data_IF_868080439852
#
_entry.id   IF_868080439852
#
_cell.length_a   1.000
_cell.length_b   1.000
_cell.length_c   1.000
_cell.angle_alpha   90.00
_cell.angle_beta   90.00
_cell.angle_gamma   90.00
#
_symmetry.space_group_name_H-M   'P 1'
#
loop_
_entity.id
_entity.type
_entity.pdbx_description
1 polymer ?
#
# COMPACT_ATOMS: atom_id res chain seq x y z
N UNK A 1 -5.66 -9.98 24.61
CA UNK A 1 -4.90 -8.82 24.62
C UNK A 1 -5.67 -8.14 23.39
N UNK A 2 -6.33 -6.91 24.07
CA UNK A 2 -6.88 -6.12 22.60
C UNK A 2 -5.94 -5.44 22.16
N UNK A 3 -5.66 -5.25 20.90
CA UNK A 3 -4.50 -4.96 20.20
C UNK A 3 -5.21 -3.90 19.43
N UNK A 4 -6.06 -3.07 19.11
CA UNK A 4 -6.74 -2.16 18.79
C UNK A 4 -6.66 -0.84 19.90
N UNK A 5 -5.53 0.39 18.98
CA UNK A 5 -5.90 1.73 19.61
C UNK A 5 -7.12 2.16 18.63
N UNK A 6 -7.98 2.03 20.11
CA UNK A 6 -9.60 2.82 19.82
C UNK A 6 -9.00 4.30 19.79
N UNK A 7 -9.51 5.31 19.08
CA UNK A 7 -9.23 6.44 19.48
C UNK A 7 -10.79 6.82 19.32
N UNK A 8 -11.09 7.91 20.05
CA UNK A 8 -12.23 8.86 20.77
C UNK A 8 -12.65 9.49 19.72
N UNK A 9 -13.03 9.78 19.18
CA UNK A 9 -13.65 11.07 18.60
C UNK A 9 -14.74 11.89 18.96
N UNK A 10 -14.80 13.15 19.46
CA UNK A 10 -16.26 13.92 20.13
C UNK A 10 -16.13 14.20 19.05
N UNK A 11 -17.53 13.55 18.14
CA UNK A 11 -18.96 14.78 17.43
C UNK A 11 -19.82 15.13 18.24
N UNK A 12 -19.68 16.34 17.87
CA UNK A 12 -20.50 16.95 18.11
C UNK A 12 -22.37 17.28 16.96
N UNK A 13 -23.02 16.94 17.03
CA UNK A 13 -24.46 16.85 16.64
C UNK A 13 -25.60 18.07 17.59
N UNK A 14 -26.32 18.84 16.43
CA UNK A 14 -27.24 19.65 17.20
C UNK A 14 -28.84 19.10 16.76
N UNK A 15 -29.10 18.45 18.00
CA UNK A 15 -30.57 17.84 18.24
C UNK A 15 -31.64 18.28 18.88
N UNK A 16 -33.05 18.77 18.55
CA UNK A 16 -33.67 19.70 19.16
C UNK A 16 -33.10 20.82 19.86
N UNK A 17 -31.94 21.91 19.04
CA UNK A 17 -31.31 23.03 19.84
C UNK A 17 -30.73 22.95 21.04
N UNK A 18 -30.09 21.15 21.36
CA UNK A 18 -29.00 20.87 22.45
C UNK A 18 -28.26 20.37 21.81
N UNK A 19 -26.78 21.06 21.69
CA UNK A 19 -25.51 19.67 21.30
C UNK A 19 -25.13 18.89 22.16
N UNK A 20 -25.98 17.56 21.33
CA UNK A 20 -25.20 16.36 21.46
C UNK A 20 -23.96 15.58 21.45
N UNK A 21 -23.44 15.65 22.21
CA UNK A 21 -21.63 15.40 22.34
C UNK A 21 -21.70 13.38 22.15
N UNK A 22 -21.62 12.45 21.41
CA UNK A 22 -21.36 11.33 20.84
C UNK A 22 -20.34 11.43 21.02
N UNK A 23 -19.84 9.86 21.94
CA UNK A 23 -18.09 9.45 21.70
C UNK A 23 -18.40 8.49 20.45
N UNK A 24 -17.82 9.03 19.62
CA UNK A 24 -17.62 7.97 18.09
C UNK A 24 -16.61 7.08 18.12
N UNK A 25 -16.69 5.79 18.63
CA UNK A 25 -15.40 4.56 18.34
C UNK A 25 -15.11 4.92 16.85
N UNK A 26 -14.46 5.72 16.35
CA UNK A 26 -13.69 5.44 15.23
C UNK A 26 -12.93 4.90 15.31
N UNK A 27 -12.35 3.58 14.37
CA UNK A 27 -11.59 2.43 14.24
C UNK A 27 -10.82 3.47 13.10
N UNK A 28 -9.57 4.02 13.69
CA UNK A 28 -8.41 4.64 13.25
C UNK A 28 -7.63 3.88 12.82
N UNK A 29 -6.92 3.59 11.64
CA UNK A 29 -6.45 2.61 10.39
C UNK A 29 -4.77 2.72 11.52
N UNK A 30 -4.34 1.41 11.82
CA UNK A 30 -3.32 1.43 12.81
C UNK A 30 -1.66 1.86 12.14
N UNK A 31 -0.99 2.28 12.68
CA UNK A 31 0.35 2.32 12.31
C UNK A 31 1.34 1.21 11.65
N UNK A 32 1.48 1.14 10.15
CA UNK A 32 1.73 0.05 9.29
C UNK A 32 3.01 0.44 8.73
N UNK A 33 3.62 1.79 8.25
CA UNK A 33 4.82 1.98 7.55
C UNK A 33 6.15 2.12 9.11
N UNK A 34 7.38 2.06 8.92
CA UNK A 34 8.31 1.98 9.84
C UNK A 34 8.38 3.47 10.12
N UNK A 35 8.09 4.52 9.89
CA UNK A 35 7.34 5.79 10.16
C UNK A 35 6.58 5.96 11.10
N UNK A 36 5.48 5.49 10.87
CA UNK A 36 4.36 5.61 11.94
C UNK A 36 4.56 5.09 12.71
N UNK A 37 5.21 3.58 13.08
CA UNK A 37 5.45 3.13 14.19
C UNK A 37 6.11 3.66 15.08
N UNK A 38 7.65 4.36 14.48
CA UNK A 38 8.31 5.34 15.33
C UNK A 38 7.75 6.49 15.75
N UNK A 39 6.75 6.86 15.19
CA UNK A 39 5.93 8.19 15.96
C UNK A 39 5.02 7.53 16.82
N UNK A 40 4.36 6.77 16.67
CA UNK A 40 3.92 5.75 17.84
C UNK A 40 4.45 5.65 19.06
N UNK A 41 5.43 4.75 19.34
CA UNK A 41 6.65 4.59 20.08
C UNK A 41 7.06 5.97 20.46
N UNK A 42 7.44 6.91 20.02
CA UNK A 42 8.24 8.12 20.51
C UNK A 42 6.70 8.71 21.54
N UNK A 43 5.66 8.66 20.71
CA UNK A 43 4.72 9.27 21.63
C UNK A 43 4.26 8.95 23.03
N UNK A 44 4.33 7.05 23.10
CA UNK A 44 3.93 6.39 24.40
C UNK A 44 5.45 6.88 24.89
N UNK A 45 6.31 7.11 24.73
CA UNK A 45 7.72 6.99 25.36
C UNK A 45 7.21 8.79 26.14
N UNK A 46 6.65 9.44 25.11
CA UNK A 46 6.65 11.01 25.88
C UNK A 46 5.68 10.98 26.86
N UNK A 47 4.61 10.31 26.76
CA UNK A 47 3.25 10.12 27.47
C UNK A 47 4.15 9.45 28.86
N UNK A 48 4.85 8.49 29.03
CA UNK A 48 5.35 7.92 30.24
C UNK A 48 6.47 8.86 30.73
N UNK A 49 7.33 9.74 29.68
CA UNK A 49 8.54 10.85 30.68
C UNK A 49 7.74 11.79 31.02
N UNK A 50 6.51 12.26 30.49
CA UNK A 50 5.75 13.21 31.60
C UNK A 50 4.95 13.05 32.23
N UNK A 51 4.87 12.09 32.56
CA UNK A 51 4.35 10.86 34.11
C UNK A 51 5.08 10.79 34.85
N UNK A 52 6.48 10.73 34.96
CA UNK A 52 7.39 9.91 35.30
C UNK A 52 8.83 11.66 36.24
N UNK A 53 8.28 12.91 36.00
CA UNK A 53 8.79 14.04 37.11
C UNK A 53 10.29 14.01 36.55
N UNK A 54 10.59 13.65 35.09
CA UNK A 54 11.96 13.71 34.89
C UNK A 54 12.48 15.05 33.80
N UNK A 55 14.02 15.11 34.04
CA UNK A 55 14.44 16.40 33.77
C UNK A 55 14.04 17.21 32.54
N UNK A 56 13.84 18.06 32.98
CA UNK A 56 12.80 19.25 32.06
C UNK A 56 13.75 19.31 30.37
N UNK A 57 14.68 19.57 30.72
CA UNK A 57 15.91 19.12 29.05
C UNK A 57 15.36 18.08 28.07
N UNK A 58 14.96 16.60 29.34
CA UNK A 58 14.89 15.77 28.46
C UNK A 58 13.44 15.98 27.71
N UNK A 59 12.67 16.13 28.52
CA UNK A 59 11.41 16.62 27.80
C UNK A 59 10.82 17.44 26.92
N UNK A 60 11.91 18.66 26.96
CA UNK A 60 11.79 19.12 25.80
C UNK A 60 12.23 18.51 24.26
N UNK A 61 13.87 18.03 24.81
CA UNK A 61 13.62 17.29 23.47
C UNK A 61 13.47 16.06 22.87
N UNK A 62 12.69 15.04 23.51
CA UNK A 62 11.27 14.39 23.49
C UNK A 62 10.05 15.26 22.73
N UNK A 63 9.69 15.88 22.77
CA UNK A 63 9.00 16.51 22.32
C UNK A 63 9.32 17.22 21.31
N UNK A 64 10.23 17.95 21.16
CA UNK A 64 10.53 17.95 19.85
C UNK A 64 11.36 17.25 18.43
N UNK A 65 11.60 15.70 19.07
CA UNK A 65 11.46 15.03 18.47
C UNK A 65 10.31 14.13 17.65
N UNK A 66 9.53 14.49 18.77
CA UNK A 66 7.75 13.44 18.38
C UNK A 66 7.55 14.37 17.28
N UNK A 67 7.71 15.84 18.15
CA UNK A 67 6.84 16.97 16.49
C UNK A 67 7.37 16.62 15.55
N UNK A 68 8.94 16.85 15.46
CA UNK A 68 9.36 16.13 13.79
C UNK A 68 8.80 14.89 13.03
N UNK A 69 9.19 14.23 13.94
CA UNK A 69 8.64 12.83 13.53
C UNK A 69 7.16 12.99 13.08
N UNK A 70 5.99 13.21 13.42
CA UNK A 70 4.65 13.43 13.86
C UNK A 70 4.17 14.23 12.81
N UNK A 71 5.30 15.26 12.39
CA UNK A 71 4.66 16.25 11.47
C UNK A 71 4.97 16.32 10.03
N UNK A 72 5.69 14.61 9.81
CA UNK A 72 6.06 14.38 8.64
C UNK A 72 5.13 14.19 7.71
N UNK A 73 4.36 13.03 7.90
CA UNK A 73 3.07 12.59 6.92
C UNK A 73 2.22 13.51 7.18
N UNK A 74 1.70 14.00 7.73
CA UNK A 74 0.44 15.17 7.59
C UNK A 74 1.20 16.39 6.24
N UNK A 75 2.72 16.78 6.83
CA UNK A 75 3.12 17.70 5.37
C UNK A 75 3.37 17.19 4.24
N UNK A 76 3.65 16.08 4.19
CA UNK A 76 4.16 15.17 2.97
C UNK A 76 2.31 15.10 2.15
N UNK A 77 1.28 14.69 2.83
CA UNK A 77 -0.02 14.59 2.29
C UNK A 77 -0.50 15.89 1.79
N UNK A 78 0.36 16.98 2.83
CA UNK A 78 -0.85 17.90 2.57
C UNK A 78 -0.24 19.03 0.67
N UNK A 79 1.39 18.28 1.27
CA UNK A 79 2.00 18.74 -0.11
C UNK A 79 1.70 18.06 -0.99
N UNK A 80 0.63 16.61 -0.80
CA UNK A 80 0.93 16.00 -2.32
C UNK A 80 -0.47 15.97 -3.25
N UNK A 81 -0.31 16.72 -4.25
CA UNK A 81 -1.60 16.49 -5.05
C UNK A 81 -2.57 15.97 -4.76
N UNK A 82 -3.58 16.27 -4.65
CA UNK A 82 -5.19 15.83 -3.97
C UNK A 82 -5.42 14.57 -4.71
N UNK A 83 -5.86 13.27 -4.11
CA UNK A 83 -6.97 12.34 -5.08
C UNK A 83 -8.04 12.80 -5.81
N UNK A 84 -8.11 12.05 -6.55
CA UNK A 84 -10.01 12.34 -7.48
C UNK A 84 -10.79 11.50 -6.75
N UNK A 85 -12.36 12.25 -7.08
CA UNK A 85 -12.92 11.55 -6.41
C UNK A 85 -13.49 10.17 -6.53
N UNK A 86 -13.32 9.61 -7.19
CA UNK A 86 -13.31 8.70 -7.34
C UNK A 86 -12.25 7.23 -6.38
N UNK A 87 -10.36 8.16 -6.48
CA UNK A 87 -9.87 7.31 -5.60
C UNK A 87 -10.68 7.60 -4.54
N UNK A 88 -10.88 9.09 -3.61
CA UNK A 88 -11.45 8.74 -2.06
C UNK A 88 -12.95 7.95 -2.10
N UNK A 89 -13.71 7.87 -2.80
CA UNK A 89 -14.86 6.97 -3.34
C UNK A 89 -14.77 5.91 -2.87
N UNK A 90 -14.48 5.57 -3.52
CA UNK A 90 -12.89 3.59 -3.15
C UNK A 90 -12.61 3.77 -2.01
N UNK A 91 -11.48 4.41 -1.74
CA UNK A 91 -10.90 4.84 -0.26
C UNK A 91 -11.59 4.89 0.68
N UNK A 92 -13.05 5.20 0.92
CA UNK A 92 -14.23 5.56 1.84
C UNK A 92 -14.84 4.40 2.15
N UNK A 93 -15.33 3.34 0.95
CA UNK A 93 -15.78 2.06 0.64
C UNK A 93 -15.18 1.05 1.60
N UNK A 94 -13.65 1.07 0.97
CA UNK A 94 -12.74 -0.19 1.52
C UNK A 94 -12.75 0.02 3.07
N UNK A 95 -12.78 1.43 3.73
CA UNK A 95 -12.77 1.31 4.89
C UNK A 95 -14.15 1.38 5.77
N UNK A 96 -15.53 1.14 4.69
CA UNK A 96 -16.66 1.23 5.29
C UNK A 96 -16.74 -0.43 5.18
N UNK A 97 -16.00 -1.36 4.71
CA UNK A 97 -16.36 -2.59 4.47
C UNK A 97 -16.19 -3.44 5.65
N UNK A 98 -16.78 -4.77 6.15
CA UNK A 98 -16.43 -5.35 7.62
C UNK A 98 -15.80 -6.44 6.75
N UNK A 99 -14.40 -6.55 6.89
CA UNK A 99 -13.29 -7.44 5.59
C UNK A 99 -14.03 -8.56 6.99
N UNK A 100 -13.81 -8.42 8.45
CA UNK A 100 -13.47 -9.40 9.20
C UNK A 100 -14.64 -10.14 9.12
N UNK A 101 -15.58 -9.78 9.03
CA UNK A 101 -17.28 -10.71 8.95
C UNK A 101 -17.46 -11.22 7.17
N UNK A 102 -16.92 -10.62 6.75
CA UNK A 102 -16.41 -11.08 4.94
C UNK A 102 -15.71 -12.71 4.67
N UNK A 103 -14.42 -12.44 5.44
CA UNK A 103 -13.79 -13.89 5.95
C UNK A 103 -14.35 -14.86 7.32
N UNK A 104 -15.03 -14.60 7.93
CA UNK A 104 -15.99 -15.05 8.81
C UNK A 104 -17.24 -15.92 8.12
N UNK A 105 -17.74 -15.33 7.15
CA UNK A 105 -18.56 -15.92 6.28
C UNK A 105 -18.39 -16.96 5.23
N UNK A 106 -16.98 -16.35 4.86
CA UNK A 106 -16.63 -17.51 3.71
C UNK A 106 -16.58 -16.81 2.25
N UNK A 107 -16.72 -15.42 2.24
CA UNK A 107 -16.86 -14.71 1.31
C UNK A 107 -15.24 -14.45 0.90
N UNK A 108 -14.66 -13.83 1.25
CA UNK A 108 -12.91 -14.13 1.10
C UNK A 108 -11.75 -15.30 1.57
N UNK A 109 -11.53 -15.50 0.51
CA UNK A 109 -10.13 -16.65 0.57
C UNK A 109 -9.32 -16.54 2.12
N UNK A 110 -9.02 -15.63 2.38
CA UNK A 110 -8.39 -15.00 3.50
C UNK A 110 -8.98 -13.98 4.32
N UNK A 111 -8.17 -13.75 5.21
CA UNK A 111 -8.98 -11.87 6.48
C UNK A 111 -8.00 -11.19 5.08
N UNK A 112 -8.75 -10.05 5.23
CA UNK A 112 -8.52 -8.55 4.57
C UNK A 112 -8.07 -7.72 5.94
N UNK A 113 -7.50 -6.46 5.78
CA UNK A 113 -7.48 -5.69 6.39
C UNK A 113 -7.77 -4.12 5.45
N UNK A 114 -8.52 -3.40 6.13
CA UNK A 114 -8.28 -1.75 5.50
C UNK A 114 -7.24 -1.40 5.09
N UNK A 115 -6.32 -1.31 6.06
CA UNK A 115 -4.77 -1.04 5.99
C UNK A 115 -4.13 -1.55 4.70
N UNK A 116 -4.33 -2.27 4.46
CA UNK A 116 -3.73 -3.06 2.96
C UNK A 116 -4.13 -2.13 1.87
N UNK A 117 -4.64 -0.85 1.85
CA UNK A 117 -4.87 -0.21 0.65
C UNK A 117 -3.48 0.93 0.86
N UNK A 118 -2.90 1.05 -0.43
CA UNK A 118 -1.96 2.02 -0.78
C UNK A 118 -2.09 3.13 -0.22
N UNK A 119 -3.36 3.44 -0.79
CA UNK A 119 -3.50 5.06 -0.58
C UNK A 119 -2.95 6.27 -0.92
N UNK A 120 -3.60 7.77 -0.65
CA UNK A 120 -3.23 9.00 -1.28
C UNK A 120 -1.93 8.80 -1.64
N UNK A 121 -0.45 8.78 -1.13
CA UNK A 121 1.03 9.30 -1.41
C UNK A 121 1.59 8.04 -2.44
N UNK A 122 1.13 6.83 -2.06
CA UNK A 122 1.34 6.12 -2.89
C UNK A 122 0.91 5.91 -4.49
N UNK A 123 -0.39 5.86 -4.44
CA UNK A 123 -1.07 6.36 -5.56
C UNK A 123 -0.86 7.39 -6.45
N UNK A 124 -0.65 8.70 -6.06
CA UNK A 124 -0.08 9.67 -6.27
C UNK A 124 1.66 9.33 -7.19
N UNK A 125 1.95 8.80 -6.09
CA UNK A 125 3.64 8.19 -6.55
C UNK A 125 3.72 7.36 -8.10
N UNK A 126 2.58 6.19 -8.03
CA UNK A 126 2.82 5.47 -8.99
C UNK A 126 2.12 5.98 -10.37
N UNK A 127 1.26 7.24 -10.59
CA UNK A 127 0.57 8.20 -10.89
C UNK A 127 1.92 8.83 -11.87
N UNK A 128 3.14 9.51 -10.91
CA UNK A 128 4.16 10.50 -11.66
C UNK A 128 4.63 9.19 -12.00
N UNK A 129 5.20 7.95 -11.54
CA UNK A 129 6.21 7.07 -12.62
C UNK A 129 5.02 6.59 -13.75
N UNK A 130 3.61 6.29 -14.05
CA UNK A 130 3.21 5.93 -14.93
C UNK A 130 3.32 7.25 -15.98
N UNK A 131 3.08 8.28 -16.10
CA UNK A 131 3.36 9.56 -16.68
C UNK A 131 5.34 9.27 -17.11
N UNK A 132 6.00 10.25 -16.38
CA UNK A 132 7.50 9.82 -16.12
C UNK A 132 7.61 8.75 -17.21
N UNK A 133 7.55 7.33 -17.20
CA UNK A 133 7.64 6.25 -18.33
C UNK A 133 6.75 6.81 -19.38
N UNK A 134 6.09 7.02 -20.06
CA UNK A 134 4.83 6.88 -20.57
C UNK A 134 4.52 5.40 -20.94
N UNK A 135 4.27 5.04 -19.68
CA UNK A 135 3.55 3.53 -19.19
C UNK A 135 2.15 3.70 -20.39
N UNK A 136 2.07 2.46 -21.09
CA UNK A 136 0.35 2.30 -22.13
C UNK A 136 -0.57 0.91 -21.57
N UNK A 137 0.97 0.12 -21.39
CA UNK A 137 0.88 -1.06 -20.46
C UNK A 137 0.88 -1.05 -19.17
N UNK A 138 0.03 -1.48 -17.89
CA UNK A 138 0.20 -1.63 -16.66
C UNK A 138 0.40 -3.09 -16.41
N UNK A 139 0.95 -3.77 -15.47
CA UNK A 139 0.26 -4.76 -14.97
C UNK A 139 0.28 -4.31 -13.46
N UNK A 140 -0.44 -5.20 -12.62
CA UNK A 140 -0.91 -4.94 -10.60
C UNK A 140 -0.55 -6.51 -10.27
N UNK A 141 0.23 -6.67 -9.77
CA UNK A 141 0.20 -7.92 -8.96
C UNK A 141 -0.12 -8.20 -7.32
N UNK A 142 -1.25 -8.16 -7.06
CA UNK A 142 -2.39 -8.18 -6.11
C UNK A 142 -2.68 -6.65 -6.16
N UNK A 143 -4.22 -6.91 -6.15
CA UNK A 143 -5.00 -5.64 -6.77
C UNK A 143 -6.01 -4.91 -5.73
N UNK A 144 -6.15 -6.03 -4.46
CA UNK A 144 -7.19 -6.01 -3.45
C UNK A 144 -8.37 -4.91 -3.81
N UNK A 145 -8.63 -3.73 -3.24
CA UNK A 145 -9.93 -2.97 -3.59
C UNK A 145 -9.61 -2.24 -4.73
N UNK A 146 -8.48 -2.62 -5.39
CA UNK A 146 -8.58 -1.86 -6.61
C UNK A 146 -7.59 -0.66 -6.53
N UNK A 147 -7.26 -0.03 -5.48
CA UNK A 147 -6.91 1.57 -5.11
C UNK A 147 -5.69 1.93 -6.49
N UNK A 148 -4.67 1.21 -6.47
CA UNK A 148 -3.10 1.25 -6.98
C UNK A 148 -3.86 1.28 -8.64
N UNK A 149 -4.29 0.30 -8.39
CA UNK A 149 -5.09 -0.10 -10.16
C UNK A 149 -5.76 1.11 -10.82
N UNK A 150 -6.58 1.78 -9.71
CA UNK A 150 -7.47 2.97 -10.79
C UNK A 150 -6.59 4.00 -10.52
N UNK A 151 -5.79 4.39 -9.26
CA UNK A 151 -4.63 5.65 -9.58
C UNK A 151 -3.65 5.44 -10.94
N UNK A 152 -3.01 4.61 -10.81
CA UNK A 152 -2.50 4.31 -12.44
C UNK A 152 -3.00 4.30 -13.53
N UNK A 153 -4.69 3.97 -13.84
CA UNK A 153 -5.47 3.76 -15.01
C UNK A 153 -6.07 5.39 -14.93
N UNK A 154 -6.10 6.35 -14.23
CA UNK A 154 -5.88 7.44 -13.95
C UNK A 154 -4.52 8.40 -14.70
N UNK A 155 -3.53 8.26 -14.79
CA UNK A 155 -2.78 8.79 -15.57
C UNK A 155 -2.15 7.75 -16.17
N UNK A 156 -2.70 6.82 -17.05
CA UNK A 156 -2.72 6.22 -18.48
C UNK A 156 -3.15 7.17 -19.36
N UNK A 157 -2.77 7.21 -20.64
CA UNK A 157 -3.30 7.47 -22.18
C UNK A 157 -4.54 6.72 -22.77
N UNK A 158 -5.60 7.06 -23.10
CA UNK A 158 -7.14 6.76 -23.77
C UNK A 158 -6.96 5.48 -24.09
N UNK A 159 -5.88 5.11 -24.78
CA UNK A 159 -5.42 3.73 -25.31
C UNK A 159 -4.79 3.16 -24.67
N UNK A 160 -4.49 3.80 -23.29
CA UNK A 160 -3.71 3.00 -22.11
C UNK A 160 -4.32 1.44 -21.59
N UNK A 161 -4.16 0.40 -21.02
CA UNK A 161 -4.77 -0.64 -20.34
C UNK A 161 -3.52 -1.02 -19.30
N UNK A 162 -4.74 -1.66 -18.18
CA UNK A 162 -3.95 -2.07 -17.18
C UNK A 162 -4.75 -3.32 -16.82
N UNK A 163 -3.72 -4.49 -16.31
CA UNK A 163 -4.06 -5.76 -16.17
C UNK A 163 -4.20 -6.08 -14.59
N UNK A 164 -4.92 -6.84 -13.99
CA UNK A 164 -4.14 -6.70 -12.15
C UNK A 164 -5.13 -8.22 -12.20
N UNK A 165 -4.14 -8.31 -10.96
CA UNK A 165 -4.22 -10.09 -10.66
C UNK A 165 -4.48 -9.63 -9.04
N UNK A 166 -6.06 -10.92 -9.64
CA UNK A 166 -6.79 -10.44 -7.94
C UNK A 166 -7.17 -12.17 -7.41
N UNK A 167 -6.71 -12.68 -6.67
CA UNK A 167 -6.86 -14.37 -6.25
C UNK A 167 -8.74 -14.60 -5.45
N UNK A 168 -9.30 -13.05 -4.94
CA UNK A 168 -10.56 -13.20 -4.42
C UNK A 168 -11.71 -12.91 -5.27
N UNK A 169 -12.68 -13.64 -5.30
CA UNK A 169 -13.44 -13.23 -6.58
C UNK A 169 -14.57 -12.26 -5.75
N UNK A 170 -14.75 -12.02 -4.73
CA UNK A 170 -15.60 -11.13 -3.96
C UNK A 170 -15.06 -9.85 -3.95
N UNK A 171 -13.47 -9.46 -3.64
CA UNK A 171 -12.84 -8.17 -3.65
C UNK A 171 -12.35 -8.26 -5.04
N UNK A 172 -12.35 -8.74 -6.62
CA UNK A 172 -12.62 -8.44 -7.90
C UNK A 172 -13.75 -7.73 -8.10
N UNK A 173 -15.05 -8.31 -7.38
CA UNK A 173 -16.22 -7.65 -7.69
C UNK A 173 -16.22 -6.44 -6.90
N UNK A 174 -15.78 -6.25 -5.66
CA UNK A 174 -15.78 -5.23 -5.40
C UNK A 174 -14.79 -3.87 -5.80
N UNK A 175 -13.88 -4.50 -6.61
CA UNK A 175 -13.20 -3.54 -6.90
C UNK A 175 -13.50 -2.84 -8.12
N UNK A 176 -14.29 -4.03 -9.15
CA UNK A 176 -14.91 -3.24 -10.40
C UNK A 176 -16.36 -2.89 -10.06
N UNK A 177 -16.90 -2.72 -9.19
CA UNK A 177 -18.09 -1.80 -8.75
C UNK A 177 -17.32 -0.12 -8.63
N UNK A 178 -16.01 -0.05 -8.02
CA UNK A 178 -15.43 0.91 -7.83
C UNK A 178 -15.16 2.03 -9.01
N UNK A 179 -14.29 0.69 -10.21
CA UNK A 179 -14.15 1.28 -11.12
C UNK A 179 -15.30 1.64 -12.05
N UNK A 180 -16.52 0.96 -12.40
CA UNK A 180 -17.52 1.49 -13.03
C UNK A 180 -18.18 3.28 -12.55
N UNK A 181 -17.56 3.76 -11.55
CA UNK A 181 -17.69 5.22 -11.04
C UNK A 181 -16.70 5.95 -11.55
N UNK A 182 -15.98 5.28 -12.23
CA UNK A 182 -14.73 6.39 -12.72
C UNK A 182 -14.45 6.48 -14.37
N UNK A 183 -14.36 7.18 -14.88
CA UNK A 183 -14.34 7.36 -16.42
C UNK A 183 -12.67 6.94 -16.64
N UNK A 184 -11.92 6.10 -15.58
CA UNK A 184 -11.20 5.55 -16.33
C UNK A 184 -10.91 3.63 -16.00
N UNK A 185 -11.95 4.05 -14.99
CA UNK A 185 -12.36 2.26 -14.93
C UNK A 185 -12.34 1.11 -16.54
N UNK A 186 -12.56 1.60 -17.32
CA UNK A 186 -12.48 0.78 -18.52
C UNK A 186 -11.23 0.19 -19.35
N UNK A 187 -10.26 0.84 -18.65
CA UNK A 187 -8.74 0.99 -18.69
C UNK A 187 -8.30 -0.75 -18.10
N UNK A 188 -8.98 -0.98 -17.42
CA UNK A 188 -8.53 -1.91 -16.14
C UNK A 188 -9.61 -3.08 -16.30
N UNK A 189 -8.85 -4.25 -16.87
CA UNK A 189 -9.10 -5.93 -16.89
C UNK A 189 -8.56 -6.13 -15.16
N UNK A 190 -9.61 -7.28 -14.79
CA UNK A 190 -9.11 -7.86 -13.54
C UNK A 190 -9.00 -9.17 -13.96
N UNK A 191 -7.93 -10.14 -13.83
CA UNK A 191 -8.03 -11.29 -13.81
C UNK A 191 -7.94 -12.39 -13.00
N UNK A 192 -8.75 -12.75 -12.31
CA UNK A 192 -9.31 -13.86 -11.06
C UNK A 192 -8.70 -15.14 -11.21
N UNK A 193 -7.49 -15.10 -10.62
CA UNK A 193 -6.71 -16.24 -10.68
C UNK A 193 -5.72 -15.71 -9.72
N UNK A 194 -4.87 -16.87 -9.27
CA UNK A 194 -3.47 -16.90 -8.15
C UNK A 194 -2.46 -16.16 -9.05
N UNK A 195 -1.84 -15.27 -8.37
CA UNK A 195 -1.07 -14.04 -9.37
C UNK A 195 0.54 -14.76 -10.54
N UNK A 196 0.91 -16.25 -9.87
CA UNK A 196 1.82 -17.11 -10.24
C UNK A 196 1.11 -17.68 -12.07
N UNK A 197 -0.16 -18.23 -12.11
CA UNK A 197 -0.74 -18.68 -12.74
C UNK A 197 -1.52 -17.41 -14.10
N UNK A 198 -1.13 -16.51 -12.98
CA UNK A 198 -1.90 -15.11 -14.59
C UNK A 198 -0.49 -14.80 -14.92
N UNK A 199 0.44 -14.46 -14.55
CA UNK A 199 2.26 -14.18 -14.74
C UNK A 199 2.53 -15.51 -15.81
N UNK A 200 1.73 -16.67 -15.82
CA UNK A 200 2.61 -17.41 -17.16
C UNK A 200 1.31 -17.60 -18.14
N UNK A 201 0.36 -17.42 -17.96
CA UNK A 201 -0.52 -17.08 -19.17
C UNK A 201 -0.35 -16.05 -19.75
N UNK A 202 -0.15 -14.92 -19.15
CA UNK A 202 0.77 -13.66 -20.24
C UNK A 202 1.41 -13.96 -20.47
N UNK A 203 2.50 -14.46 -20.20
CA UNK A 203 3.66 -15.01 -20.62
C UNK A 203 3.78 -15.64 -21.49
N UNK A 204 3.04 -16.69 -21.85
CA UNK A 204 2.54 -17.42 -22.68
C UNK A 204 1.98 -16.89 -23.90
N UNK A 205 1.31 -15.60 -23.99
CA UNK A 205 0.40 -15.05 -24.55
C UNK A 205 1.37 -14.25 -25.25
N UNK A 206 2.47 -14.17 -24.83
CA UNK A 206 3.86 -12.84 -25.55
C UNK A 206 3.21 -11.61 -25.10
N UNK A 207 2.56 -11.17 -23.56
CA UNK A 207 2.38 -10.39 -23.21
C UNK A 207 3.22 -9.14 -22.72
N UNK A 208 3.55 -8.00 -22.95
CA UNK A 208 4.71 -7.12 -22.24
C UNK A 208 3.74 -6.01 -21.96
N UNK A 209 4.29 -5.28 -20.98
CA UNK A 209 4.25 -3.89 -20.21
C UNK A 209 5.44 -3.33 -19.91
N UNK A 210 4.67 -1.89 -19.99
CA UNK A 210 5.66 -0.43 -19.60
C UNK A 210 6.20 -0.41 -18.58
N UNK A 211 4.99 -0.78 -17.25
CA UNK A 211 5.11 -0.77 -15.36
C UNK A 211 4.52 -2.08 -15.00
N UNK A 212 5.21 -2.61 -14.12
CA UNK A 212 4.63 -3.73 -13.08
C UNK A 212 4.98 -3.48 -11.87
N UNK A 213 3.87 -3.52 -11.36
CA UNK A 213 3.43 -3.08 -9.71
C UNK A 213 3.09 -4.62 -9.11
N UNK A 214 4.12 -4.53 -8.01
CA UNK A 214 4.40 -6.08 -7.05
C UNK A 214 3.28 -5.54 -5.92
N UNK A 215 2.20 -5.64 -5.14
CA UNK A 215 1.53 -5.42 -3.99
C UNK A 215 0.64 -7.18 -3.98
N UNK A 216 1.71 -7.88 -3.47
CA UNK A 216 0.79 -9.45 -3.53
C UNK A 216 1.54 -10.33 -1.99
N UNK A 217 1.04 -11.81 -2.58
CA UNK A 217 2.10 -12.51 -0.78
C UNK A 217 3.69 -12.47 -0.78
N UNK A 218 3.93 -11.89 0.05
CA UNK A 218 5.31 -11.54 0.01
C UNK A 218 6.35 -12.44 0.17
N UNK A 219 5.92 -13.61 0.11
CA UNK A 219 6.40 -14.95 0.27
C UNK A 219 6.41 -15.46 -1.21
N UNK A 220 5.98 -14.90 -2.43
CA UNK A 220 6.26 -14.91 -3.69
C UNK A 220 6.67 -14.18 -4.31
N UNK A 221 7.40 -12.69 -3.93
CA UNK A 221 8.04 -11.75 -4.56
C UNK A 221 9.30 -11.93 -5.52
N UNK A 222 9.96 -13.11 -4.69
CA UNK A 222 10.57 -13.25 -5.50
C UNK A 222 10.86 -14.52 -6.56
N UNK A 223 9.92 -15.13 -6.63
CA UNK A 223 9.32 -15.80 -8.10
C UNK A 223 8.29 -14.82 -8.87
N UNK A 224 7.84 -13.40 -8.17
CA UNK A 224 7.02 -12.92 -9.47
C UNK A 224 8.15 -12.45 -9.99
N UNK A 225 8.70 -11.77 -9.19
CA UNK A 225 10.29 -11.14 -9.55
C UNK A 225 11.11 -11.60 -10.67
N UNK A 226 11.23 -13.17 -10.54
CA UNK A 226 12.21 -14.26 -11.46
C UNK A 226 11.52 -14.51 -12.76
N UNK A 227 10.18 -14.72 -12.44
CA UNK A 227 9.06 -15.00 -13.01
C UNK A 227 9.19 -13.78 -14.50
N UNK A 228 9.18 -12.68 -14.19
CA UNK A 228 8.87 -10.80 -14.89
C UNK A 228 10.27 -10.90 -15.39
N UNK A 229 11.85 -11.06 -15.14
CA UNK A 229 13.02 -10.95 -15.47
C UNK A 229 12.97 -12.16 -16.59
N UNK A 230 13.01 -13.52 -16.18
CA UNK A 230 12.75 -14.70 -17.09
C UNK A 230 11.96 -14.96 -18.36
N UNK A 231 10.79 -13.75 -18.44
CA UNK A 231 9.87 -14.00 -19.22
C UNK A 231 10.19 -12.33 -20.17
N UNK A 232 9.22 -12.38 -20.86
CA UNK A 232 8.77 -11.66 -22.44
C UNK A 232 7.71 -9.88 -21.50
N UNK A 233 7.59 -10.41 -20.10
CA UNK A 233 6.62 -9.45 -19.30
C UNK A 233 6.77 -8.36 -19.21
N UNK A 234 8.35 -7.88 -18.92
CA UNK A 234 8.41 -7.07 -18.72
C UNK A 234 9.47 -6.11 -19.47
N UNK A 235 8.65 -5.23 -20.56
CA UNK A 235 9.40 -4.39 -21.74
C UNK A 235 10.93 -3.76 -21.68
N UNK A 236 11.83 -3.73 -22.96
CA UNK A 236 13.06 -3.17 -22.59
C UNK A 236 13.04 -1.85 -21.93
N UNK A 237 12.36 -1.08 -21.89
CA UNK A 237 12.60 0.23 -20.72
C UNK A 237 11.37 0.49 -19.72
N UNK A 238 11.13 -1.11 -19.66
CA UNK A 238 10.07 -1.57 -18.14
C UNK A 238 10.42 -1.09 -16.84
N UNK A 239 9.47 -0.33 -16.03
CA UNK A 239 10.06 -0.15 -14.45
C UNK A 239 9.21 -1.83 -13.85
N UNK A 240 9.61 -1.85 -12.28
CA UNK A 240 9.22 -2.64 -11.90
C UNK A 240 8.64 -2.28 -10.44
N UNK A 241 7.74 -1.66 -9.94
CA UNK A 241 7.73 -0.68 -8.63
C UNK A 241 7.21 -2.52 -7.75
N UNK A 242 7.84 -2.16 -6.27
CA UNK A 242 7.55 -3.37 -5.54
C UNK A 242 7.21 -2.73 -4.04
N UNK A 243 5.82 -3.07 -3.52
CA UNK A 243 5.27 -2.22 -2.63
C UNK A 243 6.00 -3.25 -1.11
N UNK A 244 6.29 -2.49 0.07
CA UNK A 244 5.90 -3.15 1.44
C UNK A 244 7.19 -3.62 1.58
N UNK A 245 8.53 -3.26 0.80
CA UNK A 245 10.12 -3.28 0.57
C UNK A 245 10.60 -3.11 2.32
N UNK A 246 9.79 -2.09 2.96
CA UNK A 246 10.09 -1.79 4.26
C UNK A 246 9.73 -2.65 5.36
N UNK A 247 8.54 -3.08 5.04
CA UNK A 247 7.43 -4.09 5.76
C UNK A 247 7.40 -3.68 7.43
N UNK A 248 7.06 -2.25 7.63
CA UNK A 248 7.04 -2.26 9.07
C UNK A 248 8.49 -1.88 9.77
N UNK A 249 9.52 -2.16 9.13
CA UNK A 249 10.97 -2.18 9.46
C UNK A 249 11.28 -3.58 9.67
N UNK A 250 10.75 -4.55 9.67
CA UNK A 250 11.40 -5.88 9.57
C UNK A 250 12.44 -7.04 9.30
N UNK A 251 12.71 -6.28 7.89
CA UNK A 251 13.77 -6.79 7.30
C UNK A 251 15.08 -6.34 7.72
N UNK A 252 15.36 -5.37 8.63
CA UNK A 252 16.21 -5.05 8.88
C UNK A 252 16.34 -5.23 11.00
N UNK A 253 15.44 -6.02 11.63
CA UNK A 253 15.41 -6.56 12.78
C UNK A 253 16.67 -7.71 12.44
N UNK A 254 16.98 -8.14 13.63
CA UNK A 254 17.69 -9.59 14.03
C UNK A 254 16.64 -10.41 13.05
N UNK A 255 17.31 -11.31 12.47
CA UNK A 255 17.13 -12.38 11.95
C UNK A 255 16.10 -13.21 13.00
N UNK A 256 16.54 -13.22 14.05
CA UNK A 256 15.15 -14.02 15.29
C UNK A 256 14.60 -13.46 15.67
N UNK A 257 14.39 -12.40 15.59
CA UNK A 257 13.04 -11.51 15.59
C UNK A 257 12.15 -10.86 14.35
N UNK A 258 12.22 -11.64 13.34
CA UNK A 258 11.68 -11.34 12.37
C UNK A 258 10.45 -11.98 11.97
N UNK A 259 9.31 -11.52 11.47
CA UNK A 259 7.98 -12.87 11.18
C UNK A 259 8.65 -13.44 9.73
N UNK A 260 7.65 -14.04 9.71
CA UNK A 260 8.05 -15.05 7.88
C UNK A 260 7.88 -13.98 6.84
N UNK A 261 6.82 -13.14 6.94
CA UNK A 261 6.85 -12.23 5.65
C UNK A 261 8.45 -11.16 5.85
N UNK A 262 8.50 -10.92 7.01
CA UNK A 262 10.10 -10.37 7.43
C UNK A 262 11.32 -10.51 7.25
N UNK A 263 11.18 -12.12 6.49
CA UNK A 263 12.59 -12.83 6.33
C UNK A 263 11.87 -12.79 4.78
N UNK A 264 11.14 -12.89 4.08
CA UNK A 264 10.94 -13.11 3.25
C UNK A 264 10.91 -11.87 2.53
N UNK A 265 10.82 -10.45 3.06
CA UNK A 265 11.26 -9.16 2.18
C UNK A 265 12.71 -8.85 2.34
N UNK A 266 12.91 -9.59 3.59
CA UNK A 266 14.93 -9.53 3.54
C UNK A 266 15.92 -10.20 2.79
N UNK A 267 14.92 -11.71 2.09
CA UNK A 267 15.87 -12.40 1.38
C UNK A 267 15.40 -11.78 -0.39
N UNK A 268 14.34 -11.28 -0.60
CA UNK A 268 14.14 -10.60 -1.80
C UNK A 268 14.93 -9.31 -1.91
N UNK A 269 14.42 -8.47 -0.64
CA UNK A 269 15.88 -7.69 -0.96
C UNK A 269 17.29 -7.44 -1.52
N UNK A 270 17.60 -8.67 -0.89
CA UNK A 270 18.77 -8.98 -0.90
C UNK A 270 19.65 -9.82 -1.83
N UNK A 271 18.44 -10.56 -2.81
CA UNK A 271 18.06 -11.07 -4.02
C UNK A 271 18.54 -10.05 -4.95
N UNK A 272 17.52 -8.91 -5.15
CA UNK A 272 17.79 -7.61 -5.92
C UNK A 272 18.89 -6.92 -5.92
N UNK A 273 19.08 -6.69 -4.72
CA UNK A 273 20.20 -5.88 -4.38
C UNK A 273 21.78 -6.48 -4.92
N UNK A 274 21.38 -7.76 -5.42
CA UNK A 274 22.76 -8.58 -5.64
C UNK A 274 22.72 -9.38 -7.04
N UNK A 275 21.41 -8.79 -8.06
CA UNK A 275 21.21 -9.18 -9.16
C UNK A 275 21.43 -8.38 -10.55
N UNK A 276 22.59 -9.02 -10.72
CA UNK A 276 23.29 -8.15 -11.91
C UNK A 276 22.45 -7.38 -13.24
N UNK A 277 20.95 -8.52 -13.45
CA UNK A 277 20.09 -7.64 -14.77
C UNK A 277 19.93 -6.00 -14.71
N UNK A 278 19.81 -5.86 -13.29
CA UNK A 278 19.11 -4.86 -12.47
C UNK A 278 19.73 -3.59 -12.20
N UNK A 279 19.24 -2.45 -12.16
CA UNK A 279 19.63 -1.73 -11.10
C UNK A 279 17.65 -1.18 -10.36
N UNK A 280 18.48 -0.27 -9.39
CA UNK A 280 16.97 -0.84 -8.58
C UNK A 280 17.36 0.91 -7.26
N UNK A 281 16.21 1.31 -6.94
CA UNK A 281 16.26 2.30 -5.54
C UNK A 281 15.32 1.49 -4.60
N UNK A 282 15.65 1.70 -3.22
CA UNK A 282 14.63 1.63 -2.18
C UNK A 282 13.82 2.81 -1.93
N UNK A 283 12.91 2.68 -1.94
CA UNK A 283 12.23 4.80 -1.49
C UNK A 283 11.65 3.97 -0.04
N UNK A 284 11.67 5.19 0.66
CA UNK A 284 10.57 4.88 1.85
C UNK A 284 9.84 5.95 1.85
N UNK A 285 9.17 5.30 1.01
CA UNK A 285 8.07 5.89 1.00
C UNK A 285 6.64 4.92 1.54
N UNK A 286 6.05 5.45 2.26
CA UNK A 286 5.18 4.45 3.06
C UNK A 286 5.80 3.22 3.73
N UNK A 287 5.66 2.42 3.22
CA UNK A 287 6.30 0.81 3.46
C UNK A 287 7.41 0.51 3.14
N UNK A 288 7.74 1.17 1.97
CA UNK A 288 8.85 0.71 1.15
C UNK A 288 8.36 0.35 0.21
N UNK A 289 8.95 1.37 -1.24
CA UNK A 289 8.75 1.28 -2.46
C UNK A 289 10.31 0.96 -3.07
N UNK A 290 10.44 -0.47 -3.79
CA UNK A 290 11.66 -0.68 -4.48
C UNK A 290 10.96 -0.56 -6.03
N UNK A 291 11.99 0.66 -6.74
CA UNK A 291 11.86 0.65 -7.99
C UNK A 291 12.95 -0.29 -8.56
N UNK A 292 12.68 -0.70 -9.68
CA UNK A 292 13.76 -1.76 -10.58
C UNK A 292 13.63 -1.67 -12.12
N UNK A 293 14.97 -1.55 -12.80
CA UNK A 293 14.92 -1.55 -14.18
C UNK A 293 15.81 -2.24 -14.44
N UNK A 294 15.81 -3.07 -15.79
CA UNK A 294 16.13 -4.08 -16.17
C UNK A 294 17.47 -3.08 -17.10
N UNK A 295 19.07 -3.55 -17.03
CA UNK A 295 19.94 -3.31 -18.08
C UNK A 295 20.19 -3.03 -19.17
N UNK A 296 19.42 -3.93 -19.87
CA UNK A 296 19.65 -4.59 -21.47
C UNK A 296 18.68 -4.35 -22.12
#
# INVERSE_FOLDING_TARGET
MDWFAQSKILSSKIQNGKTVTSIVEISTARPVTPHGILVEELRKTLEMAEAASIPAEILATLRSTYQLAAGLDPYISECTTTESSALTALARKTSAEDWRKRFGDGETVRQLEQEMLSGHLEGQTLKMFVRMTKAKRVLEVGMFTGYSALAMAEALPDDGKLVACEVDAYVANFAQNCFADSPHGDKITVEVAPALETLHKLAAAGESFDLIFIDADKKEYVEYFQTILDSNLLAPDGLICVDNTLLQGQPYLPPEKRTANGEAIATFNSIVAQDSRVEQVLLPVRDGLTLIRRLD
#
